data_IF_031723516337
#
_entry.id   IF_031723516337
#
_cell.length_a   1.000
_cell.length_b   1.000
_cell.length_c   1.000
_cell.angle_alpha   90.00
_cell.angle_beta   90.00
_cell.angle_gamma   90.00
#
_symmetry.space_group_name_H-M   'P 1'
#
loop_
_entity.id
_entity.type
_entity.pdbx_description
1 polymer ?
#
# COMPACT_ATOMS: atom_id res chain seq x y z
N UNK A 1 48.60 -18.95 -48.78
CA UNK A 1 47.53 -19.88 -48.68
C UNK A 1 47.02 -19.44 -47.18
N UNK A 2 46.57 -18.48 -47.01
CA UNK A 2 46.34 -17.79 -45.68
C UNK A 2 44.75 -17.33 -45.73
N UNK A 3 43.88 -18.01 -45.31
CA UNK A 3 43.07 -17.47 -45.15
C UNK A 3 41.76 -18.68 -44.49
N UNK A 4 41.82 -19.08 -43.47
CA UNK A 4 40.84 -19.69 -42.67
C UNK A 4 40.51 -19.69 -41.01
N UNK A 5 40.96 -18.02 -40.80
CA UNK A 5 40.97 -18.05 -39.15
C UNK A 5 40.08 -17.26 -38.84
N UNK A 6 39.13 -16.55 -39.62
CA UNK A 6 38.29 -15.79 -39.04
C UNK A 6 37.01 -15.48 -39.30
N UNK A 7 36.36 -17.03 -39.11
CA UNK A 7 35.26 -17.61 -38.92
C UNK A 7 34.79 -18.36 -37.60
N UNK A 8 35.95 -18.23 -37.06
CA UNK A 8 35.47 -19.32 -35.40
C UNK A 8 35.51 -18.04 -34.40
N UNK A 9 35.44 -16.75 -34.57
CA UNK A 9 35.90 -15.73 -33.94
C UNK A 9 34.26 -15.35 -34.00
N UNK A 10 33.54 -15.08 -34.76
CA UNK A 10 31.98 -14.57 -34.56
C UNK A 10 30.86 -15.31 -33.82
N UNK A 11 31.30 -17.15 -33.62
CA UNK A 11 30.17 -17.74 -33.11
C UNK A 11 30.13 -17.86 -31.69
N UNK A 12 31.75 -17.34 -31.15
CA UNK A 12 31.55 -17.50 -29.50
C UNK A 12 31.26 -16.16 -28.85
N UNK A 13 30.71 -15.15 -28.55
CA UNK A 13 30.45 -13.95 -28.64
C UNK A 13 28.76 -13.71 -28.47
N UNK A 14 27.92 -14.59 -29.19
CA UNK A 14 26.57 -14.46 -29.10
C UNK A 14 26.05 -15.67 -28.19
N UNK A 15 26.65 -16.39 -27.59
CA UNK A 15 26.28 -17.27 -26.67
C UNK A 15 26.51 -16.83 -25.18
N UNK A 16 27.29 -15.99 -24.82
CA UNK A 16 27.35 -15.60 -23.44
C UNK A 16 26.70 -14.40 -23.06
N UNK A 17 25.92 -13.64 -24.24
CA UNK A 17 25.15 -12.57 -24.14
C UNK A 17 23.84 -13.34 -23.73
N UNK A 18 23.29 -14.69 -24.33
CA UNK A 18 21.87 -15.09 -24.20
C UNK A 18 22.38 -16.19 -23.11
N UNK A 19 23.17 -16.39 -22.39
CA UNK A 19 23.05 -16.88 -21.41
C UNK A 19 23.35 -16.44 -20.28
N UNK A 20 23.87 -15.01 -20.32
CA UNK A 20 23.63 -14.21 -19.24
C UNK A 20 22.24 -12.96 -18.99
N UNK A 21 21.83 -12.92 -20.14
CA UNK A 21 20.18 -12.79 -20.63
C UNK A 21 19.41 -13.62 -19.50
N UNK A 22 19.34 -15.15 -19.76
CA UNK A 22 18.75 -15.91 -19.07
C UNK A 22 19.19 -16.18 -17.56
N UNK A 23 20.52 -16.31 -17.21
CA UNK A 23 20.52 -15.98 -15.54
C UNK A 23 20.07 -15.17 -15.01
N UNK A 24 19.68 -13.70 -15.50
CA UNK A 24 19.13 -12.79 -15.15
C UNK A 24 18.00 -12.33 -14.71
N UNK A 25 17.32 -13.46 -15.86
CA UNK A 25 15.62 -13.51 -15.69
C UNK A 25 15.45 -14.32 -14.56
N UNK A 26 16.29 -15.91 -14.51
CA UNK A 26 16.27 -16.53 -13.69
C UNK A 26 16.86 -16.09 -11.92
N UNK A 27 17.58 -15.44 -11.76
CA UNK A 27 17.70 -14.21 -10.42
C UNK A 27 16.51 -13.34 -10.49
N UNK A 28 15.81 -13.16 -11.33
CA UNK A 28 14.79 -11.98 -11.21
C UNK A 28 13.64 -12.63 -10.48
N UNK A 29 13.27 -13.66 -11.38
CA UNK A 29 12.33 -14.80 -10.92
C UNK A 29 12.28 -15.65 -9.41
N UNK A 30 13.62 -15.55 -9.34
CA UNK A 30 13.97 -16.19 -7.74
C UNK A 30 13.54 -14.67 -7.08
N UNK A 31 14.13 -13.80 -7.10
CA UNK A 31 13.96 -12.46 -6.45
C UNK A 31 12.46 -12.27 -6.48
N UNK A 32 11.74 -12.10 -7.29
CA UNK A 32 9.99 -12.43 -7.23
C UNK A 32 9.65 -13.21 -6.53
N UNK A 33 10.21 -14.43 -6.76
CA UNK A 33 9.44 -15.63 -5.68
C UNK A 33 9.88 -15.11 -3.97
N UNK A 34 10.63 -14.79 -4.07
CA UNK A 34 11.71 -14.32 -2.42
C UNK A 34 10.64 -13.55 -1.99
N UNK A 35 10.40 -12.56 -2.47
CA UNK A 35 9.64 -10.99 -2.15
C UNK A 35 8.09 -11.46 -2.25
N UNK A 36 7.77 -12.58 -2.81
CA UNK A 36 6.04 -12.92 -2.52
C UNK A 36 6.14 -13.46 -1.53
N UNK A 37 7.02 -14.44 -1.20
CA UNK A 37 6.71 -15.38 -0.02
C UNK A 37 6.91 -14.60 1.23
N UNK A 38 7.94 -13.32 1.32
CA UNK A 38 8.41 -12.49 2.27
C UNK A 38 6.80 -11.71 2.38
N UNK A 39 6.47 -11.16 1.66
CA UNK A 39 4.72 -10.52 1.58
C UNK A 39 4.21 -11.13 2.40
N UNK A 40 4.17 -13.09 1.78
CA UNK A 40 2.91 -13.08 2.07
C UNK A 40 3.43 -14.00 3.77
N UNK A 41 4.52 -13.93 4.23
CA UNK A 41 4.44 -14.12 5.39
C UNK A 41 4.81 -13.07 6.02
N UNK A 42 4.67 -11.80 5.95
CA UNK A 42 4.28 -10.85 6.54
C UNK A 42 3.20 -10.51 6.72
N UNK A 43 2.28 -10.23 5.60
CA UNK A 43 0.80 -10.33 6.05
C UNK A 43 -0.16 -11.45 6.92
N UNK A 44 0.68 -12.87 6.71
CA UNK A 44 0.05 -13.59 7.61
C UNK A 44 0.10 -12.73 8.97
N UNK A 45 1.79 -12.35 9.45
CA UNK A 45 1.64 -11.67 10.85
C UNK A 45 1.21 -10.54 10.94
N UNK A 46 1.35 -9.69 10.21
CA UNK A 46 0.28 -8.89 10.53
C UNK A 46 -1.00 -8.99 10.73
N UNK A 47 -1.91 -9.97 9.50
CA UNK A 47 -3.11 -10.56 10.12
C UNK A 47 -3.28 -11.11 11.37
N UNK A 48 -2.70 -11.82 11.81
CA UNK A 48 -2.74 -12.31 12.88
C UNK A 48 -2.55 -11.28 14.15
N UNK A 49 -1.92 -10.36 14.36
CA UNK A 49 -1.66 -9.42 15.58
C UNK A 49 -2.85 -8.64 14.99
N UNK A 50 -2.83 -7.54 13.89
CA UNK A 50 -3.69 -6.67 13.99
C UNK A 50 -5.33 -6.82 13.56
N UNK A 51 -5.46 -8.22 13.23
CA UNK A 51 -6.79 -8.81 12.77
C UNK A 51 -7.59 -8.91 14.25
N UNK A 52 -7.20 -9.18 15.63
CA UNK A 52 -7.99 -8.91 16.55
C UNK A 52 -8.42 -7.51 17.07
N UNK A 53 -7.12 -6.98 16.78
CA UNK A 53 -7.50 -5.41 17.39
C UNK A 53 -8.37 -4.65 16.68
N UNK A 54 -8.56 -4.91 15.58
CA UNK A 54 -9.65 -4.90 14.39
C UNK A 54 -11.12 -4.82 15.12
N UNK A 55 -11.02 -6.29 15.18
CA UNK A 55 -12.54 -6.83 15.64
C UNK A 55 -12.84 -6.32 17.21
N UNK A 56 -11.92 -5.93 17.81
CA UNK A 56 -12.19 -5.33 18.94
C UNK A 56 -12.33 -4.08 18.60
N UNK A 57 -11.82 -3.01 18.38
CA UNK A 57 -11.93 -1.90 17.59
C UNK A 57 -13.59 -1.54 17.11
N UNK A 58 -13.98 -2.71 16.19
CA UNK A 58 -15.93 -2.82 15.74
C UNK A 58 -16.56 -3.23 16.82
N UNK A 59 -16.32 -3.53 17.55
CA UNK A 59 -16.72 -4.28 18.60
C UNK A 59 -17.29 -3.25 19.55
N UNK A 60 -16.21 -2.48 19.97
CA UNK A 60 -16.35 -1.02 20.86
C UNK A 60 -16.96 0.28 19.73
N UNK A 61 -16.89 0.05 18.88
CA UNK A 61 -17.51 1.30 18.02
C UNK A 61 -19.03 0.78 18.00
N UNK A 62 -19.29 0.14 17.49
CA UNK A 62 -21.08 -1.06 17.82
C UNK A 62 -21.41 -0.55 18.76
N UNK A 63 -20.54 -1.28 19.94
CA UNK A 63 -21.20 -0.90 21.47
C UNK A 63 -21.89 0.84 21.51
N UNK A 64 -20.56 1.93 21.05
CA UNK A 64 -21.17 3.04 21.40
C UNK A 64 -21.88 3.98 20.62
N UNK A 65 -22.11 3.48 19.44
CA UNK A 65 -23.37 3.61 18.17
C UNK A 65 -24.52 3.47 19.16
N UNK A 66 -24.79 2.01 19.40
CA UNK A 66 -25.91 1.49 20.19
C UNK A 66 -26.39 1.81 21.58
N UNK A 67 -25.59 2.40 22.27
CA UNK A 67 -25.68 3.02 23.03
C UNK A 67 -25.91 4.56 22.75
N UNK A 68 -25.64 5.26 21.66
CA UNK A 68 -25.80 6.28 21.61
C UNK A 68 -27.61 6.43 20.97
N UNK A 69 -27.91 5.65 20.00
CA UNK A 69 -29.12 5.31 19.51
C UNK A 69 -29.96 5.28 20.42
N UNK A 70 -29.93 4.37 21.12
CA UNK A 70 -30.86 3.84 22.47
C UNK A 70 -30.59 5.39 23.45
N UNK A 71 -29.81 5.90 23.70
CA UNK A 71 -30.13 7.07 25.33
C UNK A 71 -30.84 8.10 24.19
N UNK A 72 -30.77 8.54 22.88
CA UNK A 72 -31.18 9.71 21.94
C UNK A 72 -32.19 9.73 20.95
N UNK A 73 -33.09 7.84 21.09
CA UNK A 73 -34.00 7.60 20.67
C UNK A 73 -33.96 7.91 18.95
N UNK A 74 -32.45 8.06 18.29
CA UNK A 74 -32.74 8.63 17.15
C UNK A 74 -32.87 7.09 16.31
N UNK A 75 -33.50 7.30 14.81
CA UNK A 75 -33.67 6.00 14.11
C UNK A 75 -32.25 6.08 13.28
N UNK A 76 -31.66 4.63 13.74
CA UNK A 76 -30.37 3.82 13.23
C UNK A 76 -30.68 4.22 11.57
N UNK A 77 -31.39 4.18 10.85
CA UNK A 77 -31.44 4.61 9.54
C UNK A 77 -30.74 6.38 9.24
N UNK A 78 -31.11 7.05 9.61
CA UNK A 78 -30.96 8.43 9.68
C UNK A 78 -29.32 8.74 10.05
N UNK A 79 -29.32 8.22 11.59
CA UNK A 79 -27.73 7.94 12.20
C UNK A 79 -26.55 7.37 10.54
N UNK A 80 -27.25 6.69 10.33
CA UNK A 80 -26.09 5.23 9.14
C UNK A 80 -26.32 6.56 8.34
N UNK A 81 -26.78 6.86 7.65
CA UNK A 81 -27.08 8.23 6.67
C UNK A 81 -26.33 9.60 7.33
N UNK A 82 -26.29 9.90 7.80
CA UNK A 82 -25.20 10.93 8.42
C UNK A 82 -23.72 10.54 8.62
N UNK A 83 -23.73 9.48 9.15
CA UNK A 83 -22.22 8.80 9.13
C UNK A 83 -21.78 8.56 7.46
N UNK A 84 -22.29 7.91 6.34
CA UNK A 84 -21.77 7.83 5.59
C UNK A 84 -22.06 9.04 4.82
N UNK A 85 -22.54 10.28 5.18
CA UNK A 85 -22.14 11.63 5.03
C UNK A 85 -21.12 12.32 5.57
N UNK A 86 -20.69 11.72 6.43
CA UNK A 86 -19.16 12.29 7.51
C UNK A 86 -18.47 11.35 6.76
N UNK A 87 -18.37 10.33 6.22
CA UNK A 87 -17.35 9.40 5.59
C UNK A 87 -16.38 10.27 4.54
N UNK A 88 -17.79 10.64 3.05
CA UNK A 88 -18.14 11.28 2.32
C UNK A 88 -17.10 12.75 2.71
N UNK A 89 -17.52 13.11 3.50
CA UNK A 89 -16.69 15.07 4.36
C UNK A 89 -15.33 14.64 4.57
N UNK A 90 -14.80 13.14 5.81
CA UNK A 90 -13.85 13.14 5.70
C UNK A 90 -12.83 12.63 4.84
N UNK A 91 -13.26 12.15 3.58
CA UNK A 91 -12.65 11.87 2.49
C UNK A 91 -12.43 12.98 1.52
N UNK A 92 -13.33 13.98 1.72
CA UNK A 92 -12.67 15.47 0.77
C UNK A 92 -11.64 16.12 1.87
N UNK A 93 -11.45 15.48 3.04
CA UNK A 93 -10.53 16.30 3.73
C UNK A 93 -10.84 17.48 5.00
N UNK A 94 -12.86 17.26 4.77
CA UNK A 94 -13.39 18.27 5.87
C UNK A 94 -13.19 17.46 7.50
N UNK A 95 -12.83 18.15 8.07
CA UNK A 95 -12.25 18.15 9.69
C UNK A 95 -13.71 18.96 10.27
N UNK A 96 -13.87 17.53 11.57
CA UNK A 96 -14.97 18.20 12.01
C UNK A 96 -14.44 19.21 13.68
N UNK A 97 -13.27 18.98 13.55
CA UNK A 97 -12.54 20.40 14.20
C UNK A 97 -12.46 21.15 13.68
N UNK A 98 -12.41 22.63 13.37
CA UNK A 98 -12.30 23.66 12.74
C UNK A 98 -11.02 24.39 12.76
N UNK A 99 -9.91 23.18 13.31
CA UNK A 99 -8.89 23.75 13.18
C UNK A 99 -7.86 23.73 11.85
N UNK A 100 -7.28 24.90 11.88
CA UNK A 100 -6.31 25.47 10.79
C UNK A 100 -6.45 24.62 9.43
N UNK A 101 -6.80 25.32 8.27
CA UNK A 101 -7.00 24.80 7.09
C UNK A 101 -5.90 24.18 6.98
N UNK A 102 -5.70 22.68 6.28
CA UNK A 102 -4.23 21.52 6.13
C UNK A 102 -4.05 21.87 4.72
N UNK A 103 -4.42 23.05 3.92
CA UNK A 103 -3.90 23.65 2.86
C UNK A 103 -3.05 24.36 3.09
N UNK A 104 -3.33 25.54 3.93
CA UNK A 104 -2.29 26.70 4.30
C UNK A 104 -0.66 26.41 3.97
N UNK A 105 0.11 27.36 3.62
CA UNK A 105 1.32 27.47 3.06
C UNK A 105 2.11 26.48 4.26
N UNK A 106 1.95 26.34 5.13
CA UNK A 106 3.11 25.42 6.47
C UNK A 106 2.59 23.83 5.68
N UNK A 107 1.69 23.44 6.07
CA UNK A 107 1.40 22.74 5.42
C UNK A 107 0.99 21.84 3.93
N UNK A 108 1.03 22.58 2.78
CA UNK A 108 1.26 22.42 1.60
C UNK A 108 2.83 22.44 1.83
N UNK A 109 3.62 23.30 2.06
CA UNK A 109 5.49 22.87 2.46
C UNK A 109 5.71 21.31 3.28
N UNK A 110 4.96 21.42 4.12
CA UNK A 110 5.15 19.76 4.68
C UNK A 110 5.18 18.54 3.73
N UNK A 111 3.67 18.98 3.29
CA UNK A 111 3.40 17.80 2.12
C UNK A 111 4.24 18.00 1.38
N UNK A 112 5.01 18.79 0.42
CA UNK A 112 5.98 18.83 0.06
C UNK A 112 7.27 18.17 0.21
N UNK A 113 7.60 18.45 1.21
CA UNK A 113 8.73 17.42 2.18
C UNK A 113 8.66 16.75 2.14
N UNK A 114 7.19 16.17 2.29
CA UNK A 114 7.23 14.51 2.80
C UNK A 114 7.34 13.84 1.18
N UNK A 115 6.99 14.28 0.28
CA UNK A 115 6.94 14.36 -0.89
C UNK A 115 8.71 13.82 -1.58
N UNK A 116 9.25 15.30 -1.50
CA UNK A 116 10.80 14.81 -1.39
C UNK A 116 11.35 14.35 -0.60
N UNK A 117 10.89 13.63 0.15
CA UNK A 117 11.48 12.78 1.47
C UNK A 117 11.28 11.24 1.08
N UNK A 118 10.20 11.11 0.29
CA UNK A 118 10.19 9.58 0.07
C UNK A 118 9.00 9.14 1.05
N UNK A 119 8.68 9.83 2.13
CA UNK A 119 7.73 9.35 3.62
C UNK A 119 6.57 8.82 3.22
#
# INVERSE_FOLDING_TARGET
>A
MVQSDHSDRARKSCGCIWSHINIDFARIFLLWFVIVFYALFGAAVFSALERPLELEAHCRWNRQLAEFVQDHQVPSEDLLELLGHYEKAIAAGIRMEARRPCWDFSGAFYFVATVASTI
#
